data_IF_233898746548
#
_entry.id   IF_233898746548
#
_cell.length_a   1.000
_cell.length_b   1.000
_cell.length_c   1.000
_cell.angle_alpha   90.00
_cell.angle_beta   90.00
_cell.angle_gamma   90.00
#
_symmetry.space_group_name_H-M   'P 1'
#
loop_
_entity.id
_entity.type
_entity.pdbx_description
1 polymer ?
#
# COMPACT_ATOMS: atom_id res chain seq x y z
N UNK A 1 3.39 -0.71 12.92
CA UNK A 1 4.57 -2.14 12.41
C UNK A 1 3.39 -2.57 11.08
N UNK A 2 4.24 -2.23 10.26
CA UNK A 2 3.74 -2.88 9.08
C UNK A 2 3.57 -4.47 9.08
N UNK A 3 2.61 -4.90 9.08
CA UNK A 3 2.44 -6.47 9.25
C UNK A 3 2.24 -7.09 8.02
N UNK A 4 2.88 -6.68 7.16
CA UNK A 4 2.96 -7.55 5.72
C UNK A 4 4.49 -7.47 5.32
N UNK A 5 5.44 -8.50 4.83
CA UNK A 5 6.54 -9.00 4.45
C UNK A 5 6.62 -7.97 3.35
N UNK A 6 8.31 -8.16 2.62
CA UNK A 6 9.05 -7.44 1.95
C UNK A 6 8.30 -7.96 0.46
N UNK A 7 7.53 -9.19 -0.19
CA UNK A 7 7.23 -9.10 -1.10
C UNK A 7 5.99 -9.25 -1.02
N UNK A 8 4.90 -9.03 -0.10
CA UNK A 8 3.88 -8.41 -0.29
C UNK A 8 3.61 -7.03 0.16
N UNK A 9 4.39 -5.97 0.42
CA UNK A 9 4.55 -4.53 -0.34
C UNK A 9 5.13 -4.36 -1.38
N UNK A 10 6.00 -5.32 -1.60
CA UNK A 10 6.50 -4.93 -3.33
C UNK A 10 4.83 -4.94 -4.26
N UNK A 11 4.23 -6.41 -4.15
CA UNK A 11 3.21 -6.87 -4.98
C UNK A 11 1.73 -5.57 -4.36
N UNK A 12 1.57 -5.14 -3.35
CA UNK A 12 1.21 -4.48 -3.01
C UNK A 12 1.36 -2.77 -3.47
N UNK A 13 2.41 -2.68 -3.36
CA UNK A 13 2.74 -0.85 -4.41
C UNK A 13 2.92 -0.94 -5.75
N UNK A 14 3.05 -2.20 -6.32
CA UNK A 14 2.99 -2.71 -7.85
C UNK A 14 1.57 -2.45 -8.47
N UNK A 15 0.45 -3.30 -7.61
CA UNK A 15 -1.01 -3.52 -7.81
C UNK A 15 -1.41 -1.93 -7.87
N UNK A 16 -1.39 -0.86 -6.96
CA UNK A 16 -1.36 0.03 -6.44
C UNK A 16 -1.02 1.42 -7.99
N UNK A 17 0.01 1.19 -7.98
CA UNK A 17 0.62 2.30 -9.47
C UNK A 17 0.14 2.03 -10.25
N UNK A 18 -0.20 0.47 -10.29
CA UNK A 18 -0.95 0.46 -12.00
C UNK A 18 -2.29 1.10 -12.05
N UNK A 19 -3.45 0.75 -10.66
CA UNK A 19 -4.81 1.38 -10.68
C UNK A 19 -4.39 3.23 -10.63
N UNK A 20 -3.90 3.73 -9.68
CA UNK A 20 -3.22 5.01 -9.98
C UNK A 20 -2.93 5.25 -10.97
N UNK A 21 -2.23 5.02 -12.01
CA UNK A 21 -1.89 5.13 -13.70
C UNK A 21 -3.27 5.17 -14.57
N UNK A 22 -3.94 4.48 -14.45
CA UNK A 22 -4.86 4.29 -14.92
C UNK A 22 -6.56 4.77 -14.61
N UNK A 23 -6.72 4.86 -13.17
CA UNK A 23 -7.77 5.48 -12.81
C UNK A 23 -7.64 6.72 -12.03
N UNK A 24 -6.54 7.07 -11.70
CA UNK A 24 -6.00 8.31 -11.18
C UNK A 24 -5.93 8.15 -9.53
N UNK A 25 -5.85 9.22 -8.20
CA UNK A 25 -5.53 9.13 -6.97
C UNK A 25 -7.02 9.78 -6.49
N UNK A 26 -7.91 9.12 -5.52
CA UNK A 26 -9.12 10.14 -5.29
C UNK A 26 -8.54 10.71 -4.24
N UNK A 27 -7.55 10.67 -3.36
CA UNK A 27 -6.98 10.96 -1.63
C UNK A 27 -7.59 10.07 -0.72
N UNK A 28 -7.78 8.63 -1.21
CA UNK A 28 -7.80 7.64 -0.57
C UNK A 28 -7.30 6.17 -0.69
N UNK A 29 -7.44 5.46 0.12
CA UNK A 29 -6.52 3.99 -0.07
C UNK A 29 -7.32 2.72 -0.38
N UNK A 30 -8.64 3.08 -1.31
CA UNK A 30 -9.15 2.30 -1.89
C UNK A 30 -8.94 1.35 -2.79
N UNK A 31 -6.90 1.57 -3.45
CA UNK A 31 -7.08 0.41 -3.95
C UNK A 31 -5.96 -0.58 -3.32
N UNK A 32 -5.26 -0.04 -2.21
CA UNK A 32 -4.53 -0.71 -1.22
C UNK A 32 -5.13 -1.32 -0.38
N UNK A 33 -6.46 -0.78 0.18
CA UNK A 33 -7.27 -2.14 1.11
C UNK A 33 -7.80 -2.71 -0.18
N UNK A 34 -8.77 -3.17 -1.25
CA UNK A 34 -8.97 -3.53 -2.15
C UNK A 34 -8.07 -4.72 -2.33
N UNK A 35 -6.60 -4.25 -2.10
CA UNK A 35 -5.34 -5.40 -2.40
C UNK A 35 -5.49 -6.42 -1.41
N UNK A 36 -5.80 -5.87 -0.19
CA UNK A 36 -5.33 -6.49 1.53
C UNK A 36 -6.37 -7.73 1.51
N UNK A 37 -7.79 -7.31 1.34
CA UNK A 37 -9.01 -7.84 1.29
C UNK A 37 -8.71 -8.75 0.49
N UNK A 38 -8.01 -8.73 -0.78
CA UNK A 38 -7.99 -10.21 -2.00
C UNK A 38 -7.11 -11.15 -1.78
N UNK A 39 -6.38 -10.77 0.10
CA UNK A 39 -4.76 -11.26 0.13
C UNK A 39 -5.09 -12.15 1.77
N UNK A 40 -6.48 -11.81 2.28
CA UNK A 40 -6.60 -12.17 3.21
C UNK A 40 -5.91 -11.20 4.47
N UNK A 41 -5.93 -10.05 4.11
CA UNK A 41 -4.82 -9.74 5.10
C UNK A 41 -5.97 -8.05 6.40
N UNK A 42 -6.11 -8.69 7.70
CA UNK A 42 -6.28 -7.42 7.89
C UNK A 42 -6.09 -5.72 7.76
N UNK A 43 -6.97 -5.43 6.89
CA UNK A 43 -7.09 -4.14 6.73
C UNK A 43 -6.53 -3.07 7.88
N UNK A 44 -7.19 -2.92 8.95
CA UNK A 44 -6.97 -2.08 10.03
C UNK A 44 -5.30 -1.83 10.08
N UNK A 45 -4.48 -2.99 10.60
CA UNK A 45 -3.45 -2.87 10.68
C UNK A 45 -2.42 -2.60 9.74
N UNK A 46 -2.80 -3.37 8.58
CA UNK A 46 -2.18 -3.03 6.95
C UNK A 46 -2.01 -1.12 7.02
N UNK A 47 -3.25 -0.43 7.18
CA UNK A 47 -3.69 0.63 6.96
C UNK A 47 -2.67 1.77 7.61
N UNK A 48 -2.43 1.36 9.06
CA UNK A 48 -1.72 1.58 10.51
C UNK A 48 -0.50 1.64 10.12
N UNK A 49 -0.18 0.65 9.47
CA UNK A 49 1.67 0.46 8.70
C UNK A 49 1.65 1.20 7.84
N UNK A 50 0.88 1.27 6.87
CA UNK A 50 1.45 2.17 5.35
C UNK A 50 1.26 3.69 5.77
N UNK A 51 0.21 4.10 7.00
CA UNK A 51 0.26 5.49 7.84
C UNK A 51 1.36 5.52 8.33
N UNK A 52 1.98 4.91 9.24
CA UNK A 52 3.71 4.78 9.78
C UNK A 52 4.87 5.58 8.45
N UNK A 53 4.35 5.17 7.19
CA UNK A 53 5.33 5.33 6.14
C UNK A 53 5.14 6.32 4.95
N UNK A 54 4.10 7.06 5.91
CA UNK A 54 3.27 8.04 5.25
C UNK A 54 2.33 7.44 3.89
N UNK A 55 1.48 6.41 3.82
CA UNK A 55 0.79 6.54 2.65
C UNK A 55 -0.37 6.73 3.05
N UNK A 56 -1.18 7.91 3.03
CA UNK A 56 -2.60 8.28 3.50
C UNK A 56 -3.45 8.28 1.86
N UNK A 57 -2.62 8.56 1.52
CA UNK A 57 -3.44 7.66 -0.13
C UNK A 57 -2.84 6.83 -1.03
N UNK A 58 -3.62 6.42 -2.26
CA UNK A 58 -2.66 5.71 -2.92
C UNK A 58 -2.04 5.67 -3.41
N UNK A 59 -1.80 7.24 -3.97
CA UNK A 59 -0.66 7.70 -4.52
C UNK A 59 0.34 7.88 -3.57
N UNK A 60 0.20 8.16 -2.52
CA UNK A 60 1.41 8.24 -1.27
C UNK A 60 1.98 6.85 -0.79
N UNK A 61 1.02 5.58 -1.34
CA UNK A 61 1.64 4.59 -0.75
C UNK A 61 3.00 3.84 -2.02
N UNK A 62 2.45 4.43 -3.50
CA UNK A 62 3.36 4.36 -4.43
C UNK A 62 4.49 5.44 -4.25
N UNK A 63 4.26 6.52 -3.63
CA UNK A 63 5.57 7.64 -3.64
C UNK A 63 6.38 7.25 -2.40
N UNK A 64 5.61 6.92 -1.03
CA UNK A 64 6.59 6.82 0.22
C UNK A 64 6.77 5.26 0.77
N UNK A 65 5.82 3.90 0.17
CA UNK A 65 5.91 2.76 0.82
C UNK A 65 7.15 1.90 0.14
N UNK A 66 8.59 2.12 -0.27
CA UNK A 66 9.23 1.25 -1.32
C UNK A 66 9.35 0.17 -0.53
N UNK A 67 9.33 -0.66 -0.54
CA UNK A 67 10.13 -2.18 -0.27
C UNK A 67 11.65 -1.86 0.00
N UNK A 68 12.41 -1.66 -0.54
CA UNK A 68 13.95 -1.17 -0.43
C UNK A 68 14.19 -0.69 0.64
N UNK A 69 13.34 0.68 1.16
CA UNK A 69 13.51 1.80 1.81
C UNK A 69 12.66 1.14 3.23
N UNK A 70 11.79 0.17 3.39
CA UNK A 70 11.38 -0.40 4.96
C UNK A 70 12.31 -1.83 4.70
N UNK A 71 12.57 -2.16 4.06
CA UNK A 71 13.46 -3.30 4.58
C UNK A 71 14.62 -3.64 4.09
N UNK A 72 15.33 -2.85 3.37
CA UNK A 72 16.88 -2.78 3.22
C UNK A 72 17.91 -2.60 4.32
#
# INVERSE_FOLDING_TARGET
MLPIGREQLAALVDFVDGLVLSEGCDHTLRHARSWAEGHDLDWTPVAAGLAELGGYCDCEVVMNCDPEDVFG
#
